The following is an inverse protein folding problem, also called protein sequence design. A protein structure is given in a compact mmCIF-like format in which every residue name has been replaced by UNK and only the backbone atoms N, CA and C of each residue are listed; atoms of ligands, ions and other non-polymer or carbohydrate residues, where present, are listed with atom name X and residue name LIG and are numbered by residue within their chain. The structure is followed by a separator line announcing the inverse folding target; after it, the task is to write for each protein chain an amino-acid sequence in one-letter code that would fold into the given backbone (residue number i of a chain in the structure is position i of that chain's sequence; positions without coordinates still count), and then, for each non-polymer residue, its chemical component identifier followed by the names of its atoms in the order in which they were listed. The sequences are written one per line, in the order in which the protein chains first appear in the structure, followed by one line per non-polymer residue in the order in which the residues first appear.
data_IF_275499600613
#
_entry.id   IF_275499600613
#
_cell.length_a   1.000
_cell.length_b   1.000
_cell.length_c   1.000
_cell.angle_alpha   90.00
_cell.angle_beta   90.00
_cell.angle_gamma   90.00
#
_symmetry.space_group_name_H-M   'P 1'
#
loop_
_entity.id
_entity.type
_entity.pdbx_description
1 polymer ?
#
# COMPACT_ATOMS: atom_id res chain seq x y z
N UNK A 1 -5.24 8.54 8.13
CA UNK A 1 -5.76 7.72 8.70
C UNK A 1 -4.98 6.80 8.82
N UNK A 2 -4.75 5.93 9.48
CA UNK A 2 -4.20 4.48 8.77
C UNK A 2 -4.84 4.18 8.03
N UNK A 3 -4.12 3.15 6.80
CA UNK A 3 -4.88 2.63 5.89
C UNK A 3 -5.59 1.27 6.05
N UNK A 4 -6.39 1.17 5.56
CA UNK A 4 -7.58 0.00 5.70
C UNK A 4 -6.93 -1.18 5.88
N UNK A 5 -6.01 -1.44 5.55
CA UNK A 5 -5.05 -2.96 5.60
C UNK A 5 -3.44 -2.68 5.67
N UNK A 6 -3.08 -3.40 6.55
CA UNK A 6 -2.05 -2.73 7.15
C UNK A 6 -0.95 -4.76 7.21
N UNK A 7 -0.02 -4.82 6.64
CA UNK A 7 0.63 -6.09 6.68
C UNK A 7 2.32 -6.07 6.52
N UNK A 8 2.38 -7.30 7.33
CA UNK A 8 3.99 -8.00 6.79
C UNK A 8 3.81 -9.28 5.83
N UNK A 9 4.58 -8.51 4.40
CA UNK A 9 4.50 -10.10 3.51
C UNK A 9 6.54 -10.18 3.37
N UNK A 10 6.51 -11.40 3.18
CA UNK A 10 8.44 -11.89 3.16
C UNK A 10 9.16 -11.02 3.95
N UNK A 11 8.96 -9.77 5.04
CA UNK A 11 9.67 -9.61 5.62
C UNK A 11 9.39 -8.10 5.29
N UNK A 12 8.89 -7.35 4.43
CA UNK A 12 8.77 -6.61 3.98
C UNK A 12 7.57 -5.55 4.28
N UNK A 13 7.27 -4.31 5.05
CA UNK A 13 5.85 -3.76 5.18
C UNK A 13 5.20 -3.15 4.24
N UNK A 14 3.87 -3.76 4.23
CA UNK A 14 2.95 -3.01 2.91
C UNK A 14 2.04 -2.68 3.97
N UNK A 15 1.39 -1.52 3.04
CA UNK A 15 -0.02 -0.50 3.60
C UNK A 15 -0.52 -0.69 2.34
N UNK A 16 -2.38 -0.85 2.65
CA UNK A 16 -3.67 -0.39 1.44
C UNK A 16 -4.69 0.18 1.70
N UNK A 17 -4.72 1.28 1.40
CA UNK A 17 -5.68 2.04 1.41
C UNK A 17 -6.97 1.72 0.35
N UNK A 18 -8.18 1.46 0.59
CA UNK A 18 -9.20 1.09 -0.36
C UNK A 18 -10.14 1.63 -0.69
N UNK A 19 -10.15 2.66 -2.04
CA UNK A 19 -11.12 3.55 -2.31
C UNK A 19 -12.15 3.06 -3.45
N UNK A 20 -13.38 3.95 -3.02
CA UNK A 20 -14.15 3.72 -4.93
C UNK A 20 -13.23 4.20 -5.80
N UNK A 21 -13.61 4.00 -7.04
CA UNK A 21 -13.18 4.09 -8.38
C UNK A 21 -12.66 6.06 -8.35
N UNK A 22 -13.99 6.98 -7.92
CA UNK A 22 -13.35 8.33 -7.71
C UNK A 22 -12.96 8.71 -6.31
N UNK A 23 -12.64 7.42 -5.17
CA UNK A 23 -12.41 8.05 -3.85
C UNK A 23 -10.99 8.66 -3.98
N UNK A 24 -11.26 9.84 -3.45
CA UNK A 24 -9.99 10.91 -2.81
C UNK A 24 -9.35 10.52 -1.44
N UNK A 25 -7.88 10.51 -1.16
CA UNK A 25 -7.47 10.60 -0.19
C UNK A 25 -7.89 11.73 0.62
N UNK A 26 -8.25 11.35 2.17
CA UNK A 26 -8.41 12.90 2.89
C UNK A 26 -7.01 13.67 3.30
N UNK A 27 -6.76 14.69 3.65
CA UNK A 27 -5.13 15.08 3.99
C UNK A 27 -4.28 14.43 5.31
N UNK A 28 -5.65 13.81 5.95
CA UNK A 28 -4.71 12.85 7.38
C UNK A 28 -3.92 11.79 6.71
N UNK A 29 -4.72 11.12 5.61
CA UNK A 29 -4.57 9.67 4.53
C UNK A 29 -3.30 10.03 3.84
N UNK A 30 -2.86 11.26 3.21
CA UNK A 30 -1.92 11.66 2.18
C UNK A 30 -0.61 11.56 3.29
N UNK A 31 -0.88 12.39 4.46
CA UNK A 31 0.32 12.65 5.56
C UNK A 31 0.63 10.86 5.95
N UNK A 32 -0.05 10.57 6.17
CA UNK A 32 0.38 8.88 6.82
C UNK A 32 0.95 7.90 5.48
N UNK A 33 0.20 7.99 4.41
CA UNK A 33 0.85 7.35 3.25
C UNK A 33 2.07 7.88 3.27
N UNK A 34 2.36 9.24 3.30
CA UNK A 34 3.56 9.75 2.84
C UNK A 34 4.70 9.35 4.28
N UNK A 35 4.37 9.31 5.61
CA UNK A 35 5.19 8.99 6.32
C UNK A 35 5.60 7.18 6.34
N UNK A 36 4.57 6.65 5.47
CA UNK A 36 5.07 5.02 5.51
C UNK A 36 5.91 4.92 3.91
N UNK A 37 5.84 5.77 2.77
CA UNK A 37 6.60 5.56 1.72
C UNK A 37 8.13 5.92 2.33
N UNK A 38 8.26 6.72 3.27
CA UNK A 38 9.43 7.39 3.48
C UNK A 38 9.92 6.42 4.81
N UNK A 39 9.47 5.98 5.09
CA UNK A 39 9.69 4.71 6.10
C UNK A 39 9.93 3.16 5.02
N UNK A 40 9.97 3.26 3.58
CA UNK A 40 10.58 2.28 2.68
C UNK A 40 9.27 1.37 2.45
N UNK A 41 8.23 1.72 3.33
CA UNK A 41 7.05 0.60 3.26
C UNK A 41 6.22 0.76 1.71
N UNK A 42 5.66 -0.35 1.57
CA UNK A 42 4.84 -0.65 0.34
C UNK A 42 3.82 -0.30 0.26
N UNK A 43 3.57 1.20 -0.14
CA UNK A 43 1.67 1.75 0.32
C UNK A 43 1.09 1.66 -1.27
N UNK A 44 -0.09 1.33 -1.20
CA UNK A 44 -1.12 1.50 -2.85
C UNK A 44 -2.31 1.92 -1.98
N UNK A 45 -2.91 3.05 -2.92
CA UNK A 45 -4.54 3.08 -2.89
C UNK A 45 -5.35 2.66 -4.14
N UNK A 46 -5.40 1.25 -3.56
CA UNK A 46 -6.27 0.43 -4.09
C UNK A 46 -7.66 1.00 -4.55
N UNK A 47 -8.10 0.70 -5.72
CA UNK A 47 -9.41 0.60 -6.82
C UNK A 47 -9.98 -0.49 -7.23
N UNK A 48 -9.18 -1.52 -7.13
CA UNK A 48 -9.39 -3.09 -7.57
C UNK A 48 -8.56 -4.29 -6.87
N UNK A 49 -9.20 -5.22 -6.60
CA UNK A 49 -8.01 -6.43 -6.18
C UNK A 49 -7.11 -7.00 -7.07
N UNK A 50 -7.15 -6.28 -8.77
CA UNK A 50 -6.09 -6.35 -9.58
C UNK A 50 -4.87 -5.68 -9.15
N UNK A 51 -4.93 -4.23 -9.09
CA UNK A 51 -3.70 -3.66 -8.16
C UNK A 51 -3.11 -3.95 -6.90
N UNK A 52 -3.98 -4.74 -5.78
CA UNK A 52 -3.34 -5.15 -5.18
C UNK A 52 -2.44 -6.40 -5.31
N UNK A 53 -3.29 -7.46 -5.90
CA UNK A 53 -2.34 -8.98 -6.55
C UNK A 53 -0.97 -8.24 -7.57
N UNK A 54 -0.67 -7.47 -8.10
CA UNK A 54 -0.34 -6.70 -8.91
C UNK A 54 1.08 -6.26 -7.99
N UNK A 55 0.81 -5.60 -7.23
CA UNK A 55 2.01 -5.00 -5.74
C UNK A 55 2.48 -6.10 -5.16
N UNK A 56 1.38 -7.13 -4.34
CA UNK A 56 1.94 -8.10 -3.53
C UNK A 56 2.94 -9.39 -4.76
N UNK A 57 2.60 -9.57 -5.80
CA UNK A 57 3.68 -10.05 -7.09
C UNK A 57 4.99 -9.34 -7.02
N UNK A 58 4.73 -8.22 -7.06
CA UNK A 58 6.28 -7.24 -7.04
C UNK A 58 6.94 -7.87 -5.74
N UNK A 59 5.93 -7.14 -4.36
CA UNK A 59 6.74 -7.49 -3.44
C UNK A 59 7.48 -8.79 -3.06
N UNK A 60 6.98 -9.70 -3.85
CA UNK A 60 7.64 -11.26 -4.20
C UNK A 60 8.78 -11.39 -4.51
N UNK A 61 8.62 -11.15 -6.13
CA UNK A 61 10.14 -11.07 -7.04
C UNK A 61 11.08 -9.94 -6.52
N UNK A 62 11.13 -9.05 -5.48
CA UNK A 62 12.06 -8.16 -4.87
C UNK A 62 13.24 -9.12 -4.14
N UNK A 63 12.65 -10.26 -3.42
CA UNK A 63 13.99 -11.13 -2.98
C UNK A 63 14.36 -12.19 -3.85
N UNK A 64 14.91 -11.73 -4.80
CA UNK A 64 15.05 -12.88 -5.79
C UNK A 64 16.16 -12.67 -6.47
N UNK A 65 16.98 -10.68 -5.87
CA UNK A 65 18.53 -10.63 -6.19
C UNK A 65 19.44 -10.61 -5.11
#
# INVERSE_FOLDING_TARGET
GVPDFIGCFNGQFFAIEAKAPNGELTPNQEREIALMWAAGAHVLVARSGEAVREMMDGIALQRKA
#
